data_IF_397858527071
#
_entry.id   IF_397858527071
#
_cell.length_a   1.000
_cell.length_b   1.000
_cell.length_c   1.000
_cell.angle_alpha   90.00
_cell.angle_beta   90.00
_cell.angle_gamma   90.00
#
_symmetry.space_group_name_H-M   'P 1'
#
loop_
_entity.id
_entity.type
_entity.pdbx_description
1 polymer ?
#
# COMPACT_ATOMS: atom_id res chain seq x y z
N UNK A 1 1.56 3.31 -1.89
CA UNK A 1 1.78 2.07 -1.16
C UNK A 1 0.09 1.01 -1.27
N UNK A 2 0.42 -0.02 -1.49
CA UNK A 2 -0.86 -0.86 -0.93
C UNK A 2 -0.59 -2.32 -0.78
N UNK A 3 -1.74 -2.61 0.07
CA UNK A 3 -1.54 -4.23 0.33
C UNK A 3 -2.01 -5.33 -0.70
N UNK A 4 -1.91 -6.30 -1.49
CA UNK A 4 -1.88 -7.30 -2.53
C UNK A 4 -3.25 -8.36 -2.18
N UNK A 5 -3.40 -8.39 -0.97
CA UNK A 5 -4.63 -8.55 -0.46
C UNK A 5 -5.74 -7.71 0.19
N UNK A 6 -5.31 -6.37 -0.09
CA UNK A 6 -6.65 -5.60 0.66
C UNK A 6 -8.07 -6.22 -0.10
N UNK A 7 -8.89 -6.04 1.17
CA UNK A 7 -9.84 -6.88 0.88
C UNK A 7 -10.98 -5.99 0.72
N UNK A 8 -11.07 -4.32 1.27
CA UNK A 8 -11.59 -3.55 1.32
C UNK A 8 -12.35 -3.33 0.19
N UNK A 9 -13.80 -2.70 -0.15
CA UNK A 9 -14.31 -2.87 -1.21
C UNK A 9 -13.91 -1.46 -2.10
N UNK A 10 -13.56 -0.53 -1.10
CA UNK A 10 -13.21 1.10 -1.82
C UNK A 10 -12.29 0.90 -2.75
N UNK A 11 -11.11 0.90 -1.79
CA UNK A 11 -9.55 0.32 -2.35
C UNK A 11 -9.08 -0.74 -3.08
N UNK A 12 -9.86 -1.21 -3.58
CA UNK A 12 -9.29 -2.65 -4.74
C UNK A 12 -7.95 -2.62 -4.82
N UNK A 13 -7.25 -3.31 -5.01
CA UNK A 13 -5.69 -3.45 -5.51
C UNK A 13 -5.90 -3.66 -7.03
N UNK A 14 -6.44 -4.22 -7.57
CA UNK A 14 -6.22 -3.76 -9.06
C UNK A 14 -6.55 -2.50 -9.71
N UNK A 15 -7.33 -1.57 -8.86
CA UNK A 15 -7.71 -0.33 -9.39
C UNK A 15 -6.06 0.37 -9.61
N UNK A 16 -5.25 0.12 -8.15
CA UNK A 16 -4.11 1.14 -8.04
C UNK A 16 -2.90 1.90 -8.97
N UNK A 17 -2.56 0.82 -9.90
CA UNK A 17 -2.34 0.81 -10.98
C UNK A 17 -2.59 2.24 -12.33
N UNK A 18 -3.92 2.57 -12.08
CA UNK A 18 -4.30 3.33 -13.43
C UNK A 18 -3.99 5.05 -12.09
N UNK A 19 -3.71 5.11 -10.62
CA UNK A 19 -3.72 6.23 -10.37
C UNK A 19 -2.27 6.33 -10.95
N UNK A 20 -1.12 5.55 -10.26
CA UNK A 20 0.33 5.88 -11.18
C UNK A 20 0.21 6.62 -12.33
N UNK A 21 -0.15 5.75 -13.26
CA UNK A 21 -0.27 6.11 -14.60
C UNK A 21 -0.99 7.27 -14.85
N UNK A 22 -1.91 7.72 -14.33
CA UNK A 22 -2.50 9.16 -14.11
C UNK A 22 -1.21 10.68 -13.46
N UNK A 23 -0.56 10.25 -12.63
CA UNK A 23 0.31 11.07 -12.01
C UNK A 23 1.36 11.43 -13.50
N UNK A 24 0.84 12.15 -14.49
CA UNK A 24 1.84 12.51 -15.14
C UNK A 24 2.48 13.80 -14.83
N UNK A 25 2.22 14.23 -14.18
CA UNK A 25 3.56 15.83 -13.24
C UNK A 25 4.05 15.18 -12.04
N UNK A 26 3.99 13.78 -11.64
CA UNK A 26 4.65 13.60 -10.54
C UNK A 26 6.08 13.14 -11.39
N UNK A 27 7.26 13.76 -11.54
CA UNK A 27 8.34 13.14 -11.58
C UNK A 27 9.17 11.81 -10.90
N UNK A 28 8.99 12.02 -10.09
CA UNK A 28 9.28 10.68 -8.83
C UNK A 28 8.16 10.50 -8.42
N UNK A 29 8.20 8.91 -8.99
CA UNK A 29 6.38 7.79 -8.40
C UNK A 29 6.55 6.65 -8.50
N UNK A 30 6.27 5.96 -7.74
CA UNK A 30 6.75 4.56 -6.87
C UNK A 30 5.11 3.69 -6.97
N UNK A 31 5.03 2.82 -7.54
CA UNK A 31 3.70 1.91 -6.88
C UNK A 31 4.28 0.40 -5.91
N UNK A 32 4.03 0.56 -5.04
CA UNK A 32 4.58 -0.55 -4.05
C UNK A 32 3.34 -1.22 -3.67
N UNK A 33 3.68 -2.11 -3.95
CA UNK A 33 2.56 -3.79 -3.61
C UNK A 33 2.93 -4.08 -3.04
N UNK A 34 2.91 -4.24 -1.75
CA UNK A 34 3.41 -5.00 -1.07
C UNK A 34 2.25 -6.18 -0.42
N UNK A 35 2.79 -7.50 -0.28
CA UNK A 35 2.48 -8.56 0.53
C UNK A 35 2.84 -9.07 1.72
N UNK A 36 2.37 -10.28 2.69
CA UNK A 36 2.82 -10.51 3.94
C UNK A 36 2.49 -9.73 4.95
N UNK A 37 2.90 -9.99 6.42
CA UNK A 37 2.17 -9.60 7.51
C UNK A 37 0.75 -10.83 7.62
N UNK A 38 0.23 -10.82 9.11
CA UNK A 38 -0.47 -12.03 9.58
C UNK A 38 -1.57 -11.25 10.40
N UNK A 39 -2.50 -12.30 10.61
CA UNK A 39 -3.42 -11.75 11.92
C UNK A 39 -4.53 -11.32 11.64
N UNK A 40 -4.75 -11.07 9.89
CA UNK A 40 -5.77 -10.07 9.33
C UNK A 40 -7.32 -10.51 9.92
N UNK A 41 -7.91 -9.89 10.98
CA UNK A 41 -9.07 -9.78 11.21
C UNK A 41 -10.61 -8.75 11.52
N UNK A 42 -11.50 -8.66 11.72
CA UNK A 42 -12.71 -7.74 11.38
C UNK A 42 -13.34 -7.16 10.16
N UNK A 43 -13.25 -5.65 10.21
CA UNK A 43 -13.56 -5.22 8.78
C UNK A 43 -12.59 -5.01 7.89
N UNK A 44 -12.68 -5.71 6.62
CA UNK A 44 -11.61 -5.68 5.70
C UNK A 44 -11.13 -3.92 5.73
N UNK A 45 -11.93 -3.25 5.45
CA UNK A 45 -11.67 -1.71 5.54
C UNK A 45 -10.99 -1.06 6.87
N UNK A 46 -10.86 -1.61 7.59
CA UNK A 46 -9.93 -1.05 9.25
C UNK A 46 -8.85 -1.83 9.45
N UNK A 47 -7.96 -1.10 10.28
CA UNK A 47 -6.78 -1.52 10.95
C UNK A 47 -6.23 -2.95 11.17
N UNK A 48 -7.24 -3.27 11.36
CA UNK A 48 -6.56 -4.80 11.99
C UNK A 48 -6.84 -5.57 10.69
N UNK A 49 -6.76 -5.54 9.34
CA UNK A 49 -7.07 -6.16 8.81
C UNK A 49 -5.75 -5.89 7.23
N UNK A 50 -5.53 -6.67 6.05
CA UNK A 50 -4.84 -6.13 5.12
C UNK A 50 -4.57 -4.41 5.06
N UNK A 51 -5.63 -4.25 4.46
CA UNK A 51 -6.40 -2.51 4.54
C UNK A 51 -5.40 -1.86 5.26
N UNK A 52 -4.97 -2.39 6.86
CA UNK A 52 -4.40 -1.47 7.79
C UNK A 52 -2.71 -1.99 7.78
N UNK A 53 -2.36 -2.73 7.11
CA UNK A 53 -1.06 -3.80 7.06
C UNK A 53 -0.46 -4.78 8.45
N UNK A 54 -1.67 -5.25 8.63
CA UNK A 54 -1.87 -5.94 10.23
C UNK A 54 -0.85 -7.07 10.00
N UNK A 55 0.10 -6.70 11.05
CA UNK A 55 1.30 -7.83 11.09
C UNK A 55 2.33 -7.54 10.33
N UNK A 56 2.55 -6.23 9.26
CA UNK A 56 3.56 -6.23 9.18
C UNK A 56 3.62 -4.64 8.66
N UNK A 57 3.36 -3.85 9.98
CA UNK A 57 3.13 -2.61 10.19
C UNK A 57 4.79 -1.87 10.13
N UNK A 58 5.62 -2.01 11.06
CA UNK A 58 6.95 -1.85 10.49
C UNK A 58 7.28 -1.96 9.31
N UNK A 59 7.54 -3.11 8.53
CA UNK A 59 7.66 -3.51 7.04
C UNK A 59 7.10 -2.18 6.26
N UNK A 60 5.94 -2.18 6.41
CA UNK A 60 5.01 -0.71 5.64
C UNK A 60 5.55 0.86 5.96
N UNK A 61 6.08 1.30 7.42
CA UNK A 61 6.56 2.07 7.45
C UNK A 61 7.66 2.36 7.01
N UNK A 62 8.86 1.23 7.21
CA UNK A 62 10.07 1.18 6.88
C UNK A 62 10.27 1.51 5.30
N UNK A 63 8.98 0.91 4.17
CA UNK A 63 9.18 1.25 2.90
C UNK A 63 8.68 2.43 2.57
N UNK A 64 7.58 3.22 3.18
CA UNK A 64 7.16 4.37 3.06
C UNK A 64 7.83 5.16 3.65
N UNK A 65 9.06 5.36 4.59
CA UNK A 65 10.47 6.26 5.16
C UNK A 65 11.14 6.16 4.23
N UNK A 66 11.30 5.05 3.45
CA UNK A 66 12.74 5.17 3.37
C UNK A 66 12.07 5.52 1.52
N UNK A 67 11.13 5.52 1.21
CA UNK A 67 11.12 6.54 -0.31
C UNK A 67 11.00 7.28 -0.06
N UNK A 68 10.51 8.28 1.01
CA UNK A 68 10.49 9.53 1.52
C UNK A 68 11.94 10.32 1.57
N UNK A 69 13.26 9.55 2.37
CA UNK A 69 14.17 9.95 2.58
C UNK A 69 14.96 9.94 1.56
N UNK A 70 14.89 9.17 0.09
CA UNK A 70 15.43 9.24 -0.96
C UNK A 70 14.19 8.30 -1.80
N UNK A 71 13.53 9.46 -2.81
CA UNK A 71 12.80 9.45 -3.72
C UNK A 71 13.58 9.32 -5.06
N UNK A 72 13.42 8.45 -5.59
CA UNK A 72 14.63 7.94 -6.84
C UNK A 72 13.40 7.68 -7.80
N UNK A 73 13.62 8.19 -9.44
CA UNK A 73 12.55 8.06 -10.58
C UNK A 73 12.31 6.75 -10.31
#
# INVERSE_FOLDING_TARGET
MHHKQDECRICQPDRVPRIIERLKNAPVKKLAMVEGGSGAHGNPCEALHWHGYVGMEKEAVAAITGFIRSPQP
#
